data_IF_583378182573
#
_entry.id   IF_583378182573
#
_cell.length_a   1.000
_cell.length_b   1.000
_cell.length_c   1.000
_cell.angle_alpha   90.00
_cell.angle_beta   90.00
_cell.angle_gamma   90.00
#
_symmetry.space_group_name_H-M   'P 1'
#
loop_
_entity.id
_entity.type
_entity.pdbx_description
1 polymer ?
#
# COMPACT_ATOMS: atom_id res chain seq x y z
N UNK A 1 16.08 -8.92 3.26
CA UNK A 1 15.52 -9.04 4.71
C UNK A 1 15.75 -7.80 5.13
N UNK A 2 14.35 -7.95 6.49
CA UNK A 2 14.35 -6.22 7.02
C UNK A 2 15.67 -6.05 8.27
N UNK A 3 16.77 -5.31 7.59
CA UNK A 3 17.91 -5.72 9.04
C UNK A 3 17.64 -4.80 10.25
N UNK A 4 18.04 -4.65 11.82
CA UNK A 4 18.18 -4.41 12.50
C UNK A 4 17.57 -3.11 12.62
N UNK A 5 18.14 -1.60 12.20
CA UNK A 5 17.91 -0.67 12.38
C UNK A 5 17.35 -0.09 10.84
N UNK A 6 16.46 -0.71 10.20
CA UNK A 6 15.95 -0.78 8.74
C UNK A 6 15.08 0.94 9.02
N UNK A 7 14.71 1.63 8.69
CA UNK A 7 13.56 2.89 8.22
C UNK A 7 12.53 2.32 7.32
N UNK A 8 11.15 1.65 7.52
CA UNK A 8 10.45 1.35 7.09
C UNK A 8 9.30 2.02 6.77
N UNK A 9 9.02 2.57 5.20
CA UNK A 9 8.55 3.70 5.13
C UNK A 9 6.96 2.59 4.69
N UNK A 10 5.48 2.82 4.79
CA UNK A 10 4.44 2.62 4.11
C UNK A 10 3.66 3.74 3.50
N UNK A 11 3.99 3.68 1.69
CA UNK A 11 2.88 5.00 1.08
C UNK A 11 1.78 4.23 0.97
N UNK A 12 0.55 5.00 0.45
CA UNK A 12 -0.37 4.61 0.02
C UNK A 12 -1.64 6.10 0.25
N UNK A 13 -2.71 5.40 -0.25
CA UNK A 13 -3.79 6.35 0.45
C UNK A 13 -4.53 5.85 1.38
N UNK A 14 -6.31 5.61 1.48
CA UNK A 14 -6.76 5.72 3.19
C UNK A 14 -6.69 4.37 3.64
N UNK A 15 -6.56 3.07 2.35
CA UNK A 15 -6.31 1.73 3.09
C UNK A 15 -4.49 1.44 4.04
N UNK A 16 -3.92 2.44 3.65
CA UNK A 16 -2.67 2.73 4.19
C UNK A 16 -2.87 3.77 5.45
N UNK A 17 -3.33 5.05 5.28
CA UNK A 17 -3.54 5.98 6.07
C UNK A 17 -4.43 5.01 7.60
N UNK A 18 -5.69 4.74 6.91
CA UNK A 18 -6.54 3.89 7.81
C UNK A 18 -6.90 4.58 9.60
N UNK A 19 -7.34 6.10 9.49
CA UNK A 19 -7.02 7.32 10.40
C UNK A 19 -5.86 7.47 11.58
N UNK A 20 -4.83 7.22 10.69
CA UNK A 20 -3.38 7.84 11.24
C UNK A 20 -3.70 9.00 11.85
N UNK A 21 -3.17 9.46 12.90
CA UNK A 21 -2.56 10.94 13.02
C UNK A 21 -1.42 11.94 12.28
N UNK A 22 -1.84 12.69 11.55
CA UNK A 22 -0.91 13.19 10.50
C UNK A 22 -0.02 14.35 11.08
N UNK A 23 -0.73 14.81 12.34
CA UNK A 23 0.31 15.72 12.78
C UNK A 23 1.41 15.45 13.89
N UNK A 24 1.51 13.74 13.94
CA UNK A 24 2.64 13.16 14.51
C UNK A 24 3.16 12.93 13.44
N UNK A 25 4.24 12.93 13.41
CA UNK A 25 5.84 12.71 12.91
C UNK A 25 6.86 11.35 13.25
N UNK A 26 6.90 11.10 14.28
CA UNK A 26 7.50 9.97 15.19
C UNK A 26 7.06 8.70 14.52
N UNK A 27 8.66 8.08 14.34
CA UNK A 27 8.19 6.56 13.93
C UNK A 27 7.83 5.93 14.99
N UNK A 28 7.08 4.49 14.94
CA UNK A 28 6.54 3.51 15.71
C UNK A 28 5.60 4.37 17.01
N UNK A 29 5.41 5.33 16.64
CA UNK A 29 3.90 6.01 17.40
C UNK A 29 2.66 5.26 16.94
N UNK A 30 1.93 4.86 17.82
CA UNK A 30 0.56 4.42 17.52
C UNK A 30 -1.10 4.94 17.09
N UNK A 31 -0.57 6.15 17.24
CA UNK A 31 -1.46 7.28 16.48
C UNK A 31 -0.75 7.85 15.44
N UNK A 32 0.01 7.93 14.83
CA UNK A 32 1.09 7.85 13.57
C UNK A 32 1.18 6.64 12.50
N UNK A 33 0.53 5.25 12.93
CA UNK A 33 0.50 4.46 12.55
C UNK A 33 -0.74 3.88 11.99
N UNK A 34 -1.66 4.66 12.61
CA UNK A 34 -3.16 4.30 12.47
C UNK A 34 -4.00 2.94 12.96
N UNK A 35 -4.47 2.51 12.54
CA UNK A 35 -5.53 1.09 12.59
C UNK A 35 -5.61 0.25 11.36
N UNK A 36 -4.70 0.30 10.46
CA UNK A 36 -4.72 -0.44 9.42
C UNK A 36 -3.37 -1.50 9.33
N UNK A 37 -3.52 -2.31 8.52
CA UNK A 37 -2.48 -3.09 8.24
C UNK A 37 -0.46 -2.67 8.54
N UNK A 38 -0.53 -1.41 8.37
CA UNK A 38 0.82 -1.30 8.88
C UNK A 38 1.13 -1.31 10.15
N UNK A 39 0.04 -0.64 11.20
CA UNK A 39 -0.02 -0.97 12.45
C UNK A 39 -0.04 -2.39 13.13
N UNK A 40 -0.20 -3.72 12.56
CA UNK A 40 -0.24 -4.84 12.57
C UNK A 40 1.33 -5.40 12.37
N UNK A 41 1.50 -4.96 10.79
CA UNK A 41 2.92 -4.94 10.52
C UNK A 41 3.96 -4.72 11.52
N UNK A 42 3.47 -3.50 11.97
CA UNK A 42 4.83 -2.53 13.07
C UNK A 42 4.74 -3.48 14.29
N UNK A 43 3.53 -3.98 14.57
CA UNK A 43 3.30 -4.68 16.30
C UNK A 43 4.67 -5.82 15.99
N UNK A 44 4.15 -6.47 14.92
CA UNK A 44 5.27 -8.02 14.85
C UNK A 44 6.31 -6.98 14.81
N UNK A 45 7.12 -6.60 13.62
CA UNK A 45 8.34 -6.83 13.54
C UNK A 45 8.96 -5.54 14.73
N UNK A 46 8.68 -5.08 15.40
CA UNK A 46 8.88 -4.28 16.39
C UNK A 46 9.03 -5.18 17.64
N UNK A 47 8.25 -5.80 17.88
CA UNK A 47 8.68 -6.87 18.88
C UNK A 47 9.80 -8.39 18.83
N UNK A 48 10.30 -8.24 17.36
CA UNK A 48 11.35 -8.42 17.27
C UNK A 48 12.29 -8.01 17.14
N UNK A 49 12.04 -6.82 16.63
CA UNK A 49 13.45 -5.77 16.09
C UNK A 49 13.06 -4.19 16.76
N UNK A 50 13.45 -3.89 17.81
CA UNK A 50 13.15 -2.76 18.53
C UNK A 50 13.85 -1.42 18.22
N UNK A 51 14.43 -1.89 17.53
CA UNK A 51 15.54 -0.60 16.57
C UNK A 51 15.12 0.05 15.29
N UNK A 52 13.99 -0.70 14.88
CA UNK A 52 13.10 -0.54 13.74
C UNK A 52 12.71 1.38 13.67
N UNK A 53 12.71 1.82 12.75
CA UNK A 53 12.12 2.30 12.32
C UNK A 53 10.68 2.96 11.61
N UNK A 54 9.36 2.49 11.70
CA UNK A 54 8.54 2.60 10.69
C UNK A 54 7.56 3.84 10.88
N UNK A 55 7.38 4.19 9.60
CA UNK A 55 6.33 5.09 9.21
C UNK A 55 4.96 4.82 8.33
N UNK A 56 4.36 5.34 8.67
CA UNK A 56 2.58 6.05 8.02
C UNK A 56 2.83 7.04 7.32
N UNK A 57 2.50 6.59 5.92
CA UNK A 57 2.65 7.97 5.10
C UNK A 57 1.39 8.17 4.14
N UNK A 58 0.36 7.21 4.69
CA UNK A 58 -0.72 6.88 3.86
C UNK A 58 -1.84 8.43 4.06
N UNK A 59 -2.55 8.67 2.69
CA UNK A 59 -3.59 9.65 2.78
C UNK A 59 -4.59 9.16 2.27
N UNK A 60 -5.89 9.78 2.85
CA UNK A 60 -7.37 9.14 2.42
C UNK A 60 -7.10 9.66 1.16
N UNK A 61 -7.75 9.48 -0.12
CA UNK A 61 -8.21 9.24 -1.06
C UNK A 61 -6.70 9.91 -2.18
N UNK A 62 -5.87 9.34 -2.27
CA UNK A 62 -4.84 9.95 -2.37
C UNK A 62 -4.76 8.19 -3.83
N UNK A 63 -4.41 9.30 -5.17
CA UNK A 63 -3.97 8.68 -6.34
C UNK A 63 -2.55 8.72 -6.13
N UNK A 64 -2.19 7.50 -7.52
CA UNK A 64 -0.53 7.29 -7.96
C UNK A 64 0.12 9.11 -8.17
N UNK A 65 -0.78 9.59 -8.97
CA UNK A 65 -0.18 11.29 -9.10
C UNK A 65 0.17 12.33 -7.67
N UNK A 66 -1.15 11.89 -6.99
CA UNK A 66 -0.73 12.70 -5.26
C UNK A 66 0.30 12.06 -4.59
N UNK A 67 0.69 10.23 -4.58
CA UNK A 67 2.06 10.24 -4.25
C UNK A 67 3.12 10.77 -4.63
N UNK A 68 3.27 10.38 -6.06
CA UNK A 68 4.10 11.83 -6.72
C UNK A 68 4.25 12.94 -6.84
N UNK A 69 3.19 13.56 -6.26
CA UNK A 69 3.72 15.28 -6.10
C UNK A 69 4.32 15.66 -5.01
N UNK A 70 4.12 14.61 -3.57
CA UNK A 70 4.55 14.64 -2.39
C UNK A 70 5.67 13.85 -2.21
N UNK A 71 6.16 12.91 -3.06
CA UNK A 71 7.31 11.92 -2.98
C UNK A 71 8.55 12.51 -1.87
N UNK A 72 8.97 13.93 -2.07
CA UNK A 72 10.21 14.59 -2.01
C UNK A 72 9.88 15.02 -0.08
N UNK A 73 8.85 14.99 0.16
CA UNK A 73 8.47 15.55 1.68
C UNK A 73 8.36 14.07 2.45
N UNK A 74 7.22 13.02 2.03
CA UNK A 74 6.70 11.84 2.16
C UNK A 74 7.20 10.85 2.41
N UNK A 75 8.87 10.79 1.28
CA UNK A 75 9.09 9.53 1.12
C UNK A 75 11.36 10.14 0.72
N UNK A 76 11.53 11.09 0.29
CA UNK A 76 12.44 10.80 -0.14
C UNK A 76 13.33 11.36 1.11
N UNK A 77 13.07 12.71 1.79
CA UNK A 77 13.32 13.21 3.09
C UNK A 77 13.66 12.42 4.32
N UNK A 78 13.19 11.37 4.34
CA UNK A 78 12.94 10.20 5.57
C UNK A 78 13.70 8.99 5.21
N UNK A 79 14.52 9.18 4.20
CA UNK A 79 15.86 8.65 3.30
C UNK A 79 15.25 6.89 4.29
N UNK A 80 14.28 6.35 3.86
CA UNK A 80 13.82 4.94 3.97
C UNK A 80 14.94 3.86 3.40
N UNK A 81 15.09 2.49 4.20
CA UNK A 81 15.88 1.55 3.53
C UNK A 81 14.83 0.58 2.89
N UNK A 82 13.49 0.59 3.16
CA UNK A 82 12.54 -0.02 2.51
C UNK A 82 11.25 0.72 2.35
N UNK A 83 10.50 1.12 1.07
CA UNK A 83 9.46 1.92 0.80
C UNK A 83 7.84 0.49 0.64
N UNK A 84 7.55 0.41 1.41
CA UNK A 84 6.09 -0.67 0.97
C UNK A 84 4.80 0.66 0.06
N UNK A 85 4.72 0.65 -0.96
CA UNK A 85 3.28 1.11 -1.98
C UNK A 85 2.15 0.31 -2.14
N UNK A 86 1.41 0.88 -1.48
CA UNK A 86 -0.36 0.29 -2.19
C UNK A 86 -0.71 1.34 -2.33
N UNK A 87 -1.15 1.32 -3.52
CA UNK A 87 -2.43 2.58 -4.62
C UNK A 87 -2.54 1.78 -5.85
N UNK A 88 -3.75 2.68 -6.22
CA UNK A 88 -4.03 2.62 -7.31
C UNK A 88 -6.00 2.50 -7.64
N UNK A 89 -6.61 2.20 -5.98
CA UNK A 89 -8.02 1.78 -6.12
C UNK A 89 -8.47 3.70 -6.50
N UNK A 90 -7.80 4.58 -5.83
CA UNK A 90 -8.66 5.88 -6.11
C UNK A 90 -8.38 6.45 -7.21
N UNK A 91 -7.44 5.73 -8.37
CA UNK A 91 -7.15 5.94 -9.55
C UNK A 91 -8.45 5.42 -10.67
N UNK A 92 -9.01 4.45 -9.83
CA UNK A 92 -10.42 3.95 -10.04
C UNK A 92 -11.78 4.73 -9.69
N UNK A 93 -11.51 4.78 -8.72
CA UNK A 93 -12.45 5.39 -7.79
C UNK A 93 -13.18 6.73 -8.33
N UNK A 94 -11.92 7.65 -8.47
CA UNK A 94 -12.51 8.95 -8.73
C UNK A 94 -13.04 9.33 -10.40
N UNK A 95 -12.41 7.60 -11.02
CA UNK A 95 -12.67 8.21 -11.88
C UNK A 95 -14.64 7.69 -12.08
N UNK A 96 -14.88 6.87 -12.23
CA UNK A 96 -16.08 6.05 -11.80
C UNK A 96 -16.93 7.27 -10.89
N UNK A 97 -16.51 8.10 -9.66
CA UNK A 97 -16.94 8.80 -9.21
C UNK A 97 -17.27 9.77 -9.37
N UNK A 98 -16.22 10.86 -9.99
CA UNK A 98 -16.30 11.99 -10.36
C UNK A 98 -15.58 12.71 -11.62
N UNK A 99 -14.91 11.35 -12.18
CA UNK A 99 -14.97 11.56 -13.22
C UNK A 99 -12.97 12.38 -13.31
N UNK A 100 -12.41 12.26 -12.48
CA UNK A 100 -10.90 12.55 -11.83
C UNK A 100 -10.48 11.47 -11.33
N UNK A 101 -10.74 10.15 -12.44
CA UNK A 101 -9.67 9.19 -12.09
C UNK A 101 -8.43 9.54 -12.98
N UNK A 102 -7.28 8.60 -12.49
CA UNK A 102 -5.70 8.24 -13.56
C UNK A 102 -6.07 6.98 -14.81
N UNK A 103 -6.11 7.34 -15.49
CA UNK A 103 -6.05 6.13 -16.92
C UNK A 103 -4.77 5.37 -16.44
N UNK A 104 -5.24 4.27 -16.98
CA UNK A 104 -3.91 3.22 -16.75
C UNK A 104 -2.50 3.27 -17.45
N UNK A 105 -2.59 4.07 -18.60
CA UNK A 105 -1.33 4.42 -18.92
C UNK A 105 -0.83 5.05 -18.36
N UNK A 106 -1.41 6.45 -17.57
CA UNK A 106 -0.73 7.31 -17.33
C UNK A 106 -0.41 7.05 -15.78
N UNK A 107 -1.03 6.52 -15.38
CA UNK A 107 -0.69 5.42 -13.78
C UNK A 107 0.60 4.92 -14.05
N UNK A 108 0.90 3.82 -15.13
CA UNK A 108 2.20 3.02 -15.31
C UNK A 108 3.56 3.96 -15.39
N UNK A 109 2.98 5.15 -15.93
CA UNK A 109 4.08 5.89 -16.30
C UNK A 109 4.53 6.74 -14.92
N UNK A 110 3.37 7.54 -14.27
CA UNK A 110 3.82 7.80 -12.81
C UNK A 110 4.01 7.40 -11.68
N UNK A 111 3.52 5.93 -11.86
CA UNK A 111 4.26 5.16 -10.90
C UNK A 111 5.61 4.43 -11.24
N UNK A 112 6.13 4.38 -12.18
CA UNK A 112 7.49 4.26 -13.01
C UNK A 112 8.32 5.75 -12.40
N UNK A 113 8.16 6.28 -13.03
CA UNK A 113 8.61 7.90 -12.47
C UNK A 113 8.72 8.10 -11.17
N UNK A 114 7.82 8.01 -10.09
CA UNK A 114 7.91 7.60 -8.89
C UNK A 114 9.17 6.63 -8.32
N UNK A 115 8.79 5.57 -8.65
CA UNK A 115 10.42 4.21 -8.09
C UNK A 115 11.89 4.71 -8.84
N UNK A 116 11.88 5.39 -10.00
CA UNK A 116 12.52 6.07 -10.55
C UNK A 116 13.28 7.03 -9.83
N UNK A 117 12.89 8.32 -9.58
CA UNK A 117 13.12 9.35 -8.96
C UNK A 117 13.45 9.17 -7.27
N UNK A 118 12.60 7.83 -6.76
CA UNK A 118 13.10 7.19 -5.86
C UNK A 118 14.46 6.88 -5.18
N UNK A 119 14.53 6.16 -6.46
CA UNK A 119 15.75 5.24 -6.42
C UNK A 119 17.16 5.95 -6.90
N UNK A 120 16.84 6.95 -7.83
CA UNK A 120 17.78 8.13 -7.96
C UNK A 120 18.37 8.56 -6.72
N UNK A 121 17.35 9.13 -5.77
CA UNK A 121 17.61 9.75 -4.50
C UNK A 121 18.19 9.09 -3.47
N UNK A 122 17.46 7.86 -3.89
CA UNK A 122 18.17 6.86 -2.71
C UNK A 122 18.54 5.89 -3.52
N UNK A 123 19.61 5.08 -4.11
CA UNK A 123 20.04 3.88 -4.66
C UNK A 123 20.06 2.74 -3.81
N UNK A 124 20.39 2.72 -2.03
CA UNK A 124 20.39 1.35 -1.46
C UNK A 124 18.38 0.85 -1.20
N UNK A 125 17.60 1.56 -1.74
CA UNK A 125 15.99 1.67 -1.22
C UNK A 125 15.75 0.76 -1.88
N UNK A 126 14.86 -0.36 -1.76
CA UNK A 126 14.13 -1.29 -1.67
C UNK A 126 12.71 -0.97 -1.47
N UNK A 127 11.93 -1.68 -2.59
CA UNK A 127 10.92 -1.72 -2.88
C UNK A 127 9.86 -2.86 -2.15
N UNK A 128 9.05 -2.31 -2.17
CA UNK A 128 7.97 -3.52 -1.72
C UNK A 128 6.46 -2.66 -2.58
N UNK A 129 5.99 -3.30 -3.24
CA UNK A 129 4.93 -3.25 -4.32
C UNK A 129 3.68 -3.75 -3.96
N UNK A 130 2.63 -3.44 -3.55
CA UNK A 130 0.87 -4.03 -2.90
C UNK A 130 0.58 -3.83 -3.97
N UNK A 131 -0.22 -5.52 -4.23
CA UNK A 131 -1.22 -5.66 -5.29
C UNK A 131 -2.41 -4.73 -4.90
N UNK A 132 -2.86 -3.53 -5.81
CA UNK A 132 -4.42 -3.01 -5.62
C UNK A 132 -5.32 -3.56 -5.44
N UNK A 133 -6.23 -3.92 -4.71
CA UNK A 133 -7.25 -5.08 -4.84
C UNK A 133 -8.66 -4.49 -4.74
N UNK A 134 -10.14 -4.88 -5.31
CA UNK A 134 -11.08 -4.62 -4.66
C UNK A 134 -12.57 -6.13 -4.77
N UNK A 135 -12.75 -5.98 -3.42
CA UNK A 135 -13.52 -7.44 -3.70
C UNK A 135 -15.00 -6.98 -4.48
N UNK A 136 -15.96 -7.98 -4.94
CA UNK A 136 -17.04 -7.21 -5.60
C UNK A 136 -18.30 -7.24 -4.60
N UNK A 137 -18.74 -5.99 -3.79
CA UNK A 137 -19.42 -5.67 -3.12
C UNK A 137 -19.60 -3.83 -2.74
N UNK A 138 -20.90 -3.90 -2.32
CA UNK A 138 -21.22 -2.30 -1.96
C UNK A 138 -20.60 -1.77 -3.08
N UNK A 139 -19.60 -0.81 -3.33
CA UNK A 139 -19.44 -0.02 -4.71
C UNK A 139 -19.09 -0.27 -5.32
N UNK A 140 -18.45 -1.71 -5.59
CA UNK A 140 -17.25 -2.37 -6.65
C UNK A 140 -18.57 -2.80 -7.26
N UNK A 141 -18.89 -2.74 -8.49
CA UNK A 141 -18.73 -2.96 -9.74
C UNK A 141 -17.83 -3.99 -10.54
N UNK A 142 -19.03 -4.40 -11.65
CA UNK A 142 -17.87 -5.28 -12.80
C UNK A 142 -16.80 -3.90 -13.66
N UNK A 143 -16.57 -3.61 -13.66
CA UNK A 143 -16.53 -2.37 -14.80
C UNK A 143 -14.87 -2.03 -13.89
N UNK A 144 -15.10 -1.53 -12.46
CA UNK A 144 -13.89 -1.30 -11.70
C UNK A 144 -13.29 -2.37 -11.23
N UNK A 145 -13.63 -3.81 -11.07
CA UNK A 145 -12.85 -5.34 -11.47
C UNK A 145 -12.09 -5.26 -12.66
N UNK A 146 -12.65 -5.00 -13.84
CA UNK A 146 -12.07 -5.03 -15.19
C UNK A 146 -10.85 -4.21 -14.70
N UNK A 147 -11.06 -2.72 -14.60
CA UNK A 147 -10.22 -2.08 -14.92
C UNK A 147 -9.38 -2.13 -13.73
N UNK A 148 -9.35 -2.10 -12.45
CA UNK A 148 -8.56 -2.71 -11.48
C UNK A 148 -6.95 -3.99 -11.70
N UNK A 149 -8.22 -4.94 -12.83
CA UNK A 149 -7.42 -6.06 -13.37
C UNK A 149 -5.62 -5.22 -14.22
N UNK A 150 -6.47 -4.20 -14.80
CA UNK A 150 -4.99 -3.97 -15.68
C UNK A 150 -3.96 -2.80 -14.56
N UNK A 151 -4.61 -2.27 -13.58
CA UNK A 151 -3.77 -1.90 -12.42
C UNK A 151 -2.85 -2.76 -11.61
N UNK A 152 -3.32 -3.62 -11.26
CA UNK A 152 -2.77 -4.84 -11.29
C UNK A 152 -1.66 -5.70 -11.66
N UNK A 153 -1.91 -5.56 -12.99
CA UNK A 153 -1.07 -5.89 -14.01
C UNK A 153 0.20 -5.34 -13.97
N UNK A 154 0.08 -3.48 -13.90
CA UNK A 154 0.91 -2.77 -14.24
C UNK A 154 2.02 -2.88 -12.81
N UNK A 155 1.01 -3.19 -11.24
CA UNK A 155 1.91 -3.03 -10.11
C UNK A 155 2.96 -4.39 -10.15
N UNK A 156 2.76 -5.38 -10.67
CA UNK A 156 3.35 -6.77 -11.16
C UNK A 156 4.23 -6.38 -12.04
N UNK A 157 3.91 -5.24 -13.07
CA UNK A 157 5.25 -5.15 -14.68
C UNK A 157 6.13 -4.74 -13.30
N UNK A 158 5.65 -3.19 -12.95
CA UNK A 158 6.72 -2.61 -12.22
C UNK A 158 7.78 -3.68 -11.14
N UNK A 159 6.61 -4.35 -10.08
CA UNK A 159 7.56 -4.59 -8.92
C UNK A 159 8.82 -5.78 -9.93
N UNK A 160 8.62 -6.32 -11.24
CA UNK A 160 9.52 -6.71 -11.57
C UNK A 160 11.08 -6.01 -12.06
N UNK A 161 10.50 -5.07 -13.16
CA UNK A 161 11.34 -4.09 -13.48
C UNK A 161 12.35 -3.47 -12.58
N UNK A 162 11.71 -2.82 -10.93
CA UNK A 162 12.42 -2.43 -10.25
C UNK A 162 13.29 -3.30 -9.32
N UNK A 163 13.30 -5.01 -9.28
CA UNK A 163 13.33 -5.94 -7.94
C UNK A 163 13.11 -5.39 -7.28
N UNK A 164 11.79 -5.19 -7.14
CA UNK A 164 10.69 -4.97 -5.78
C UNK A 164 9.88 -6.39 -5.25
N UNK A 165 9.95 -6.39 -4.05
CA UNK A 165 8.94 -7.66 -3.67
C UNK A 165 7.58 -7.48 -3.73
N UNK A 166 6.92 -8.43 -4.27
CA UNK A 166 5.83 -8.31 -5.04
C UNK A 166 4.69 -8.53 -3.60
N UNK A 167 3.87 -8.01 -3.02
CA UNK A 167 2.67 -8.66 -2.77
C UNK A 167 1.36 -8.74 -2.64
N UNK A 168 0.64 -10.05 -2.63
CA UNK A 168 -0.07 -10.18 -3.73
C UNK A 168 -1.75 -10.03 -2.98
N UNK A 169 -2.16 -8.78 -2.55
CA UNK A 169 -3.25 -8.48 -1.43
C UNK A 169 -4.44 -8.94 -2.38
N UNK A 170 -4.53 -8.93 -3.71
CA UNK A 170 -5.83 -9.44 -4.01
C UNK A 170 -6.36 -10.60 -3.90
N UNK A 171 -5.00 -11.59 -3.98
CA UNK A 171 -5.03 -13.24 -4.22
C UNK A 171 -5.52 -13.74 -2.71
N UNK A 172 -4.79 -12.86 -1.90
CA UNK A 172 -4.66 -13.50 -0.07
C UNK A 172 -6.54 -12.76 0.32
N UNK A 173 -7.01 -11.67 -0.18
CA UNK A 173 -8.18 -11.57 -0.19
C UNK A 173 -9.26 -13.03 -0.87
N UNK A 174 -8.87 -13.24 -2.35
CA UNK A 174 -10.04 -14.18 -2.97
C UNK A 174 -9.55 -15.50 -2.49
N UNK A 175 -8.51 -16.13 -1.54
CA UNK A 175 -8.52 -16.77 -0.70
C UNK A 175 -9.46 -17.03 0.54
N UNK A 176 -9.61 -15.92 1.14
CA UNK A 176 -10.04 -15.70 2.48
C UNK A 176 -11.78 -15.54 2.62
N UNK A 177 -12.20 -15.22 1.16
CA UNK A 177 -13.68 -15.40 0.51
C UNK A 177 -13.52 -16.70 0.61
N UNK A 178 -13.14 -17.85 1.00
CA UNK A 178 -13.49 -18.71 1.05
C UNK A 178 -14.17 -19.39 2.46
N UNK A 179 -14.25 -18.76 3.68
CA UNK A 179 -14.27 -18.19 4.65
C UNK A 179 -15.35 -17.84 4.98
N UNK A 180 -15.67 -16.40 4.46
CA UNK A 180 -16.81 -15.49 4.27
C UNK A 180 -16.96 -15.10 3.35
N UNK A 181 -17.97 -14.22 3.52
CA UNK A 181 -18.52 -13.09 1.94
C UNK A 181 -17.65 -12.18 2.42
N UNK A 182 -17.75 -11.00 1.23
CA UNK A 182 -16.41 -9.87 1.00
C UNK A 182 -17.33 -8.64 1.54
N UNK A 183 -18.43 -8.76 2.35
CA UNK A 183 -18.53 -7.60 3.36
C UNK A 183 -17.66 -8.23 4.99
N UNK A 184 -17.12 -9.12 5.30
CA UNK A 184 -16.54 -9.45 6.35
C UNK A 184 -15.27 -8.59 6.08
N UNK A 185 -14.50 -8.82 5.06
CA UNK A 185 -13.04 -8.44 4.88
C UNK A 185 -13.01 -7.44 4.46
N UNK A 186 -14.20 -6.12 3.54
CA UNK A 186 -14.42 -5.04 3.63
C UNK A 186 -15.64 -4.56 3.56
N UNK A 187 -15.44 -2.77 4.04
CA UNK A 187 -16.89 -2.38 4.38
C UNK A 187 -17.58 -2.17 3.13
N UNK A 188 -16.91 -1.86 1.83
CA UNK A 188 -18.06 -1.51 0.98
C UNK A 188 -16.91 -2.45 -0.55
N UNK A 189 -16.02 -3.01 -0.40
CA UNK A 189 -15.73 -3.18 -1.53
C UNK A 189 -14.09 -3.11 -1.64
N UNK A 190 -13.67 -1.72 -0.92
CA UNK A 190 -12.33 -1.25 -0.49
C UNK A 190 -11.90 -1.18 0.32
N UNK A 191 -12.23 -0.33 1.43
CA UNK A 191 -12.15 -0.33 2.71
C UNK A 191 -11.75 -1.44 3.39
N UNK A 192 -10.76 -2.22 3.56
CA UNK A 192 -10.51 -3.20 5.01
C UNK A 192 -10.77 -3.46 6.23
N UNK A 193 -11.92 -4.55 6.66
CA UNK A 193 -12.80 -4.71 8.24
C UNK A 193 -10.91 -4.64 8.71
N UNK A 194 -11.19 -4.86 10.16
CA UNK A 194 -10.31 -5.19 10.76
C UNK A 194 -9.70 -6.33 10.78
N UNK A 195 -10.50 -7.83 9.99
CA UNK A 195 -10.20 -8.93 9.82
C UNK A 195 -9.74 -8.85 8.22
N UNK A 196 -10.19 -7.83 7.55
CA UNK A 196 -8.97 -7.86 6.28
C UNK A 196 -7.82 -6.84 6.22
N UNK A 197 -7.90 -5.73 7.00
CA UNK A 197 -6.43 -5.10 7.58
C UNK A 197 -5.95 -6.69 8.00
N UNK A 198 -5.93 -7.52 8.86
CA UNK A 198 -4.95 -8.48 9.48
C UNK A 198 -4.39 -9.65 8.55
N UNK A 199 -5.74 -9.87 7.31
CA UNK A 199 -5.01 -10.55 6.41
C UNK A 199 -3.74 -10.00 5.54
N UNK A 200 -4.28 -9.02 5.03
CA UNK A 200 -3.11 -7.81 4.81
C UNK A 200 -1.50 -7.57 4.59
N UNK A 201 -1.91 -7.64 6.74
CA UNK A 201 -0.43 -7.84 7.17
C UNK A 201 0.16 -9.23 7.11
N UNK A 202 -0.67 -10.02 7.63
CA UNK A 202 -0.20 -11.78 7.46
C UNK A 202 0.86 -12.01 6.07
N UNK A 203 0.00 -11.61 5.13
CA UNK A 203 0.44 -11.24 3.75
C UNK A 203 2.00 -10.96 3.38
N UNK A 204 2.00 -9.39 3.66
CA UNK A 204 2.77 -8.66 3.96
C UNK A 204 3.81 -9.28 4.53
N UNK A 205 4.17 -9.88 5.72
CA UNK A 205 4.99 -10.59 6.72
C UNK A 205 5.66 -11.51 5.64
N UNK A 206 4.79 -12.43 5.42
CA UNK A 206 4.92 -13.18 5.13
C UNK A 206 6.23 -13.67 3.70
N UNK A 207 6.12 -12.13 3.06
CA UNK A 207 6.25 -12.03 1.42
C UNK A 207 7.41 -11.00 1.85
N UNK A 208 7.75 -10.53 2.97
CA UNK A 208 8.87 -9.51 3.44
C UNK A 208 9.36 -9.67 4.26
N UNK A 209 9.34 -10.23 5.52
CA UNK A 209 9.78 -10.26 6.46
C UNK A 209 10.55 -12.07 6.76
N UNK A 210 9.01 -13.38 5.82
CA UNK A 210 9.67 -14.41 6.03
C UNK A 210 8.92 -14.89 6.96
N UNK A 211 7.95 -14.46 7.74
CA UNK A 211 7.23 -14.76 8.79
C UNK A 211 6.09 -15.15 8.71
#
# INVERSE_FOLDING_TARGET
MIAPNDVILFQGDSITDCGRNREVADPNNSSALGLGYPHFVAGELLAQKPALSIYNRGISGNRVVDLYARIKSDLINLKPNLVSILIGVNDTWHEFGSQNGVAVPKYERVYRDLLTETREALPEVRFVLCEPFVLRCGVVTEDWVAEMDQRRAVTAKLAKEFNAIFVPFQSALDEALRIAGPLHWTCEGVHPTPAGHHVMARTWLKHVAGC
#
